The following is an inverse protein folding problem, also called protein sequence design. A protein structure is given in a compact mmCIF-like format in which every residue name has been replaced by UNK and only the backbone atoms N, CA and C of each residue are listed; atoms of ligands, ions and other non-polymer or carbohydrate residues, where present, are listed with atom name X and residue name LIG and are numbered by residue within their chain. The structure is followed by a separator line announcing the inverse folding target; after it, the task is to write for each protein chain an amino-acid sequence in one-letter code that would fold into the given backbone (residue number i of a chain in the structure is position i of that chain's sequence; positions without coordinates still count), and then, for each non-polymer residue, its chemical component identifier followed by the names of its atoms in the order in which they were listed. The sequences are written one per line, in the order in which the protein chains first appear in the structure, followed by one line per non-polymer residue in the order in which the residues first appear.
data_IF_422038276166
#
_entry.id   IF_422038276166
#
_cell.length_a   1.000
_cell.length_b   1.000
_cell.length_c   1.000
_cell.angle_alpha   90.00
_cell.angle_beta   90.00
_cell.angle_gamma   90.00
#
_symmetry.space_group_name_H-M   'P 1'
#
loop_
_entity.id
_entity.type
_entity.pdbx_description
1 polymer ?
#
# COMPACT_ATOMS: atom_id res chain seq x y z
N UNK A 1 26.69 -11.37 -14.33
CA UNK A 1 27.35 -10.16 -14.25
C UNK A 1 26.13 -8.81 -14.84
N UNK A 2 26.35 -8.27 -14.06
CA UNK A 2 25.30 -6.87 -13.51
C UNK A 2 25.61 -6.40 -14.98
N UNK A 3 24.77 -5.95 -15.89
CA UNK A 3 24.43 -5.40 -17.21
C UNK A 3 24.70 -4.13 -17.06
N UNK A 4 25.85 -3.57 -17.80
CA UNK A 4 26.37 -2.02 -17.38
C UNK A 4 25.86 -1.40 -18.56
N UNK A 5 24.43 -0.81 -18.40
CA UNK A 5 23.62 0.36 -19.47
C UNK A 5 23.95 1.64 -19.25
N UNK A 6 24.23 2.16 -20.67
CA UNK A 6 24.08 3.37 -20.66
C UNK A 6 23.74 4.23 -21.38
N UNK A 7 23.22 5.18 -20.99
CA UNK A 7 21.99 6.18 -21.91
C UNK A 7 22.72 7.30 -22.26
N UNK A 8 23.00 7.87 -23.27
CA UNK A 8 24.12 8.43 -23.79
C UNK A 8 23.22 9.31 -24.72
N UNK A 9 23.17 10.95 -24.28
CA UNK A 9 22.09 12.00 -25.09
C UNK A 9 23.64 12.79 -25.37
N UNK A 10 23.47 13.00 -26.74
CA UNK A 10 24.39 13.96 -27.71
C UNK A 10 23.32 14.70 -28.76
N UNK A 11 23.75 16.16 -29.16
CA UNK A 11 22.42 16.59 -30.15
C UNK A 11 23.28 16.08 -31.38
N UNK A 12 24.87 15.90 -31.35
CA UNK A 12 25.69 15.76 -32.46
C UNK A 12 25.98 14.71 -32.94
N UNK A 13 25.71 14.53 -34.47
CA UNK A 13 25.33 12.85 -34.91
C UNK A 13 26.12 11.92 -34.80
N UNK A 14 27.14 12.61 -35.36
CA UNK A 14 28.35 12.22 -35.57
C UNK A 14 29.84 11.87 -34.24
N UNK A 15 28.95 12.79 -32.94
CA UNK A 15 29.96 12.35 -32.26
C UNK A 15 28.73 11.47 -31.06
N UNK A 16 27.66 11.63 -31.67
CA UNK A 16 26.79 10.54 -30.51
C UNK A 16 27.24 9.26 -30.96
N UNK A 17 26.77 9.02 -32.35
CA UNK A 17 27.38 7.67 -33.10
C UNK A 17 29.20 6.94 -32.60
N UNK A 18 29.70 7.84 -33.04
CA UNK A 18 31.39 7.69 -32.56
C UNK A 18 31.12 7.03 -30.96
N UNK A 19 31.20 8.06 -29.94
CA UNK A 19 30.90 7.70 -28.83
C UNK A 19 30.20 6.49 -28.78
N UNK A 20 28.69 6.19 -29.02
CA UNK A 20 28.26 4.69 -28.66
C UNK A 20 28.70 3.46 -29.36
N UNK A 21 29.66 3.87 -30.44
CA UNK A 21 30.58 2.83 -30.84
C UNK A 21 31.79 2.53 -29.89
N UNK A 22 32.52 3.12 -29.85
CA UNK A 22 33.17 3.36 -28.96
C UNK A 22 33.44 2.69 -27.76
N UNK A 23 31.83 2.70 -27.29
CA UNK A 23 31.40 2.31 -25.54
C UNK A 23 30.89 1.06 -25.74
N UNK A 24 30.24 1.00 -26.60
CA UNK A 24 30.04 -0.50 -27.56
C UNK A 24 31.31 -1.51 -27.16
N UNK A 25 32.65 -0.97 -28.11
CA UNK A 25 33.28 -2.15 -27.99
C UNK A 25 34.37 -2.23 -26.77
N UNK A 26 33.78 -1.18 -26.15
CA UNK A 26 34.46 -1.35 -24.36
C UNK A 26 33.36 -2.05 -23.46
N UNK A 27 32.72 -2.58 -23.88
CA UNK A 27 32.13 -3.78 -23.42
C UNK A 27 30.41 -3.33 -23.03
N UNK A 28 30.12 -2.27 -23.02
CA UNK A 28 28.84 -1.73 -22.72
C UNK A 28 27.66 -1.60 -22.96
N UNK A 29 26.45 -1.41 -22.69
CA UNK A 29 25.53 -1.60 -23.22
C UNK A 29 24.82 -0.17 -23.39
N UNK A 30 24.99 0.54 -24.71
CA UNK A 30 24.68 2.07 -24.85
C UNK A 30 23.34 2.07 -25.79
N UNK A 31 23.07 2.92 -25.22
CA UNK A 31 21.19 3.21 -25.75
C UNK A 31 21.84 5.20 -25.98
N UNK A 32 21.94 5.60 -27.08
CA UNK A 32 22.01 6.57 -27.56
C UNK A 32 20.68 7.54 -28.22
N UNK A 33 20.66 8.61 -27.93
CA UNK A 33 19.40 9.28 -28.26
C UNK A 33 20.18 10.82 -27.98
N UNK A 34 19.23 11.71 -29.23
CA UNK A 34 19.35 12.69 -29.69
C UNK A 34 18.60 14.02 -28.69
N UNK A 35 18.35 13.41 -27.80
CA UNK A 35 17.86 14.57 -26.85
C UNK A 35 17.71 14.10 -25.76
N UNK A 36 18.02 15.01 -23.99
CA UNK A 36 17.52 14.74 -22.91
C UNK A 36 16.34 13.88 -22.50
N UNK A 37 15.09 14.65 -23.21
CA UNK A 37 13.71 14.02 -22.75
C UNK A 37 13.73 12.81 -23.55
N UNK A 38 14.21 11.96 -24.34
CA UNK A 38 13.83 9.96 -24.60
C UNK A 38 15.02 9.92 -23.64
N UNK A 39 16.34 10.01 -22.74
CA UNK A 39 16.59 9.56 -21.72
C UNK A 39 16.05 10.00 -20.52
N UNK A 40 15.37 10.85 -20.31
CA UNK A 40 14.75 11.64 -19.07
C UNK A 40 13.59 10.46 -18.70
N UNK A 41 12.55 9.68 -20.19
CA UNK A 41 11.50 9.41 -20.14
C UNK A 41 12.46 7.92 -20.15
N UNK A 42 13.17 7.50 -19.75
CA UNK A 42 14.18 5.89 -19.22
C UNK A 42 14.31 6.16 -18.38
N UNK A 43 14.70 6.91 -17.26
CA UNK A 43 15.17 7.33 -16.06
C UNK A 43 14.15 7.02 -15.04
N UNK A 44 14.34 5.98 -14.78
CA UNK A 44 13.09 5.83 -13.70
C UNK A 44 13.81 5.37 -11.68
N UNK A 45 13.16 5.13 -10.74
CA UNK A 45 13.45 4.67 -9.66
C UNK A 45 14.47 3.00 -9.57
N UNK A 46 15.34 3.32 -9.21
CA UNK A 46 16.60 1.74 -9.31
C UNK A 46 16.67 1.97 -10.44
N UNK A 47 16.73 2.50 -11.43
CA UNK A 47 17.43 2.23 -12.93
C UNK A 47 18.81 2.04 -12.63
N UNK A 48 19.92 0.40 -13.27
CA UNK A 48 20.87 0.32 -12.91
C UNK A 48 21.46 0.28 -14.21
N UNK A 49 21.70 1.91 -14.06
CA UNK A 49 22.81 2.37 -15.12
C UNK A 49 23.36 3.79 -14.81
N UNK A 50 24.07 4.35 -15.91
CA UNK A 50 24.50 6.14 -16.22
C UNK A 50 23.67 6.88 -17.39
N UNK A 51 23.37 7.44 -16.91
CA UNK A 51 23.65 8.65 -17.97
C UNK A 51 24.55 9.38 -18.07
N UNK A 52 25.20 9.45 -19.38
CA UNK A 52 25.86 10.41 -19.98
C UNK A 52 25.47 11.86 -20.97
N UNK A 53 25.26 12.61 -20.88
CA UNK A 53 24.95 13.71 -21.61
C UNK A 53 25.95 15.11 -21.96
N UNK A 54 25.76 15.49 -23.14
CA UNK A 54 26.00 16.86 -23.10
C UNK A 54 25.43 17.89 -22.57
N UNK A 55 26.30 18.91 -21.69
CA UNK A 55 25.63 19.72 -21.05
C UNK A 55 24.50 20.63 -22.36
N UNK A 56 24.99 20.91 -23.58
CA UNK A 56 24.49 21.65 -24.18
C UNK A 56 23.37 21.05 -25.39
N UNK A 57 22.51 20.90 -25.15
CA UNK A 57 21.47 20.01 -26.64
C UNK A 57 20.17 21.31 -26.72
N UNK A 58 19.56 21.05 -27.53
CA UNK A 58 18.40 21.80 -27.76
C UNK A 58 17.19 21.35 -27.23
N UNK A 59 16.36 22.23 -26.87
CA UNK A 59 15.39 21.50 -25.81
C UNK A 59 16.23 21.75 -24.85
N UNK A 60 15.48 20.02 -24.08
CA UNK A 60 16.50 19.94 -22.48
C UNK A 60 18.10 20.04 -22.82
N UNK A 61 18.10 20.86 -21.68
CA UNK A 61 20.19 21.25 -21.67
C UNK A 61 20.67 19.92 -20.19
N UNK A 62 21.66 19.60 -20.64
CA UNK A 62 22.09 18.61 -19.78
C UNK A 62 22.02 18.80 -18.31
N UNK A 63 22.36 19.81 -17.97
CA UNK A 63 21.98 20.71 -16.65
C UNK A 63 20.35 20.33 -16.05
N UNK A 64 19.54 20.93 -16.68
CA UNK A 64 17.87 20.55 -16.44
C UNK A 64 18.03 18.92 -16.14
N UNK A 65 18.29 18.38 -16.84
CA UNK A 65 18.21 16.76 -16.96
C UNK A 65 19.02 16.25 -15.86
N UNK A 66 19.74 16.43 -15.46
CA UNK A 66 20.60 16.31 -13.87
C UNK A 66 19.36 16.38 -12.85
N UNK A 67 18.87 17.97 -12.74
CA UNK A 67 17.75 18.09 -11.80
C UNK A 67 16.67 17.35 -11.95
N UNK A 68 16.20 16.83 -13.19
CA UNK A 68 14.88 16.30 -13.24
C UNK A 68 15.35 14.67 -12.75
N UNK A 69 16.47 14.54 -13.28
CA UNK A 69 16.54 12.69 -12.82
C UNK A 69 17.11 12.53 -11.51
N UNK A 70 17.88 13.76 -10.92
CA UNK A 70 18.00 13.95 -9.25
C UNK A 70 16.48 13.74 -8.44
N UNK A 71 14.99 14.46 -8.79
CA UNK A 71 13.96 14.26 -8.26
C UNK A 71 13.24 12.66 -8.72
N UNK A 72 13.74 12.15 -9.54
CA UNK A 72 13.37 11.37 -9.70
C UNK A 72 14.19 9.94 -8.92
N UNK A 73 15.41 10.02 -8.48
CA UNK A 73 16.61 9.13 -8.24
C UNK A 73 17.71 10.28 -7.68
N UNK A 74 17.94 10.48 -6.88
CA UNK A 74 19.36 12.01 -6.85
C UNK A 74 20.63 10.42 -6.36
N UNK A 75 20.56 9.40 -6.54
CA UNK A 75 21.40 8.11 -6.39
C UNK A 75 22.05 7.76 -8.08
N UNK A 76 21.00 7.91 -9.02
CA UNK A 76 21.67 7.70 -10.39
C UNK A 76 22.63 8.70 -10.86
N UNK A 77 23.73 8.23 -11.23
CA UNK A 77 25.38 9.00 -11.82
C UNK A 77 25.01 9.65 -13.22
N UNK A 78 25.11 10.81 -12.87
CA UNK A 78 25.01 11.88 -14.16
C UNK A 78 26.43 12.03 -14.59
N UNK A 79 27.10 12.04 -15.52
CA UNK A 79 27.96 12.66 -16.18
C UNK A 79 27.69 13.94 -17.15
N UNK A 80 28.10 14.67 -17.08
CA UNK A 80 28.19 15.82 -18.16
C UNK A 80 29.19 16.26 -19.20
N UNK A 81 29.30 16.07 -20.05
CA UNK A 81 29.97 16.09 -21.56
C UNK A 81 29.95 17.85 -21.82
N UNK A 82 30.91 18.25 -21.44
CA UNK A 82 31.39 19.89 -21.69
C UNK A 82 32.08 20.74 -22.92
N UNK A 83 32.28 21.41 -22.99
CA UNK A 83 32.97 22.36 -23.95
C UNK A 83 34.45 22.78 -23.53
N UNK A 84 35.46 22.73 -23.65
CA UNK A 84 36.92 23.71 -22.99
C UNK A 84 36.73 24.99 -22.81
N UNK A 85 35.37 25.42 -22.91
CA UNK A 85 35.18 27.04 -22.39
C UNK A 85 34.40 27.19 -21.19
N UNK A 86 34.29 26.00 -20.34
CA UNK A 86 32.68 25.86 -19.53
C UNK A 86 33.25 25.38 -18.20
N UNK A 87 34.48 25.94 -17.54
CA UNK A 87 35.28 24.92 -16.72
C UNK A 87 33.58 25.74 -15.00
N UNK A 88 33.00 26.66 -15.16
CA UNK A 88 32.39 27.35 -14.53
C UNK A 88 31.18 26.85 -14.16
N UNK A 89 30.46 26.09 -15.34
CA UNK A 89 29.27 25.16 -15.62
C UNK A 89 29.80 23.70 -14.92
N UNK A 90 31.10 23.29 -15.47
CA UNK A 90 31.49 22.52 -14.30
C UNK A 90 31.50 22.12 -12.84
N UNK A 91 31.70 23.04 -12.54
CA UNK A 91 31.78 23.46 -11.14
C UNK A 91 30.17 23.52 -10.63
N UNK A 92 29.77 24.32 -11.26
CA UNK A 92 27.88 24.22 -10.84
C UNK A 92 27.45 22.84 -10.61
N UNK A 93 27.86 22.16 -12.05
CA UNK A 93 27.12 20.91 -12.27
C UNK A 93 27.74 20.05 -10.97
N UNK A 94 29.01 19.89 -10.76
CA UNK A 94 29.17 19.38 -9.18
C UNK A 94 28.36 19.80 -8.20
N UNK A 95 28.41 21.17 -8.02
CA UNK A 95 27.11 21.63 -6.78
C UNK A 95 25.94 21.33 -6.78
N UNK A 96 25.47 20.92 -8.00
CA UNK A 96 24.03 20.30 -8.20
C UNK A 96 24.19 19.00 -8.36
N UNK A 97 25.04 18.27 -7.87
CA UNK A 97 25.03 16.90 -7.75
C UNK A 97 25.35 15.74 -9.09
N UNK A 98 26.21 16.55 -10.17
CA UNK A 98 26.28 15.61 -10.97
C UNK A 98 28.04 14.48 -10.24
N UNK A 99 27.78 13.82 -10.66
CA UNK A 99 28.59 12.52 -10.57
C UNK A 99 30.57 12.74 -10.98
N UNK A 100 30.59 13.34 -12.24
CA UNK A 100 31.36 13.82 -12.65
C UNK A 100 31.19 14.69 -13.96
N UNK A 101 32.31 14.84 -14.82
CA UNK A 101 32.38 15.67 -15.73
C UNK A 101 33.58 15.49 -16.72
N UNK A 102 33.06 15.03 -18.10
CA UNK A 102 34.52 15.62 -19.28
C UNK A 102 34.52 16.43 -19.83
N UNK A 103 35.37 16.66 -20.58
CA UNK A 103 35.54 18.20 -20.92
C UNK A 103 36.10 17.29 -22.73
N UNK A 104 35.34 18.13 -24.02
CA UNK A 104 35.96 18.42 -25.15
C UNK A 104 37.09 18.45 -25.80
N UNK A 105 37.90 18.10 -26.01
CA UNK A 105 37.83 16.85 -26.89
C UNK A 105 38.57 16.00 -25.60
N UNK A 106 37.66 15.23 -25.24
CA UNK A 106 38.09 13.59 -24.41
C UNK A 106 38.66 12.32 -25.45
N UNK A 107 39.73 11.49 -24.28
CA UNK A 107 39.73 10.44 -25.32
C UNK A 107 38.37 9.31 -25.00
N UNK A 108 38.55 8.36 -25.65
CA UNK A 108 37.90 7.43 -25.24
C UNK A 108 38.08 6.39 -23.96
N UNK A 109 39.51 6.04 -23.72
CA UNK A 109 40.00 5.63 -22.39
C UNK A 109 39.32 6.81 -21.36
N UNK A 110 39.42 7.96 -21.16
CA UNK A 110 38.90 8.55 -20.12
C UNK A 110 37.97 8.94 -19.70
N UNK A 111 36.58 8.71 -20.85
CA UNK A 111 35.39 8.28 -20.65
C UNK A 111 35.28 6.80 -20.21
N UNK A 112 35.06 6.01 -20.88
CA UNK A 112 35.38 4.60 -20.52
C UNK A 112 35.86 4.62 -18.52
N UNK A 113 36.80 5.14 -18.22
CA UNK A 113 37.14 5.03 -16.67
C UNK A 113 36.29 5.51 -15.96
N UNK A 114 35.90 6.59 -16.29
CA UNK A 114 34.50 8.11 -15.72
C UNK A 114 33.24 6.77 -16.04
N UNK A 115 32.83 6.48 -16.81
CA UNK A 115 31.52 5.38 -16.62
C UNK A 115 32.24 4.52 -15.64
N UNK A 116 33.00 3.30 -15.65
CA UNK A 116 33.03 2.10 -15.26
C UNK A 116 32.86 2.56 -13.57
N UNK A 117 33.35 3.52 -13.15
CA UNK A 117 34.03 4.41 -11.85
C UNK A 117 32.41 4.27 -11.53
N UNK A 118 31.52 5.14 -12.32
CA UNK A 118 29.89 5.14 -11.87
C UNK A 118 29.09 4.69 -12.04
N UNK A 119 29.33 3.05 -12.77
CA UNK A 119 28.47 1.84 -13.12
C UNK A 119 29.13 0.98 -11.58
N UNK A 120 30.02 0.99 -11.04
CA UNK A 120 30.68 0.40 -10.10
C UNK A 120 29.83 1.17 -8.80
N UNK A 121 29.88 2.39 -8.54
CA UNK A 121 29.40 3.32 -7.76
C UNK A 121 27.61 2.75 -7.64
N UNK A 122 26.86 3.18 -8.95
CA UNK A 122 25.61 2.31 -8.88
C UNK A 122 25.38 1.31 -8.33
N UNK A 123 26.17 0.32 -9.24
CA UNK A 123 25.80 -0.90 -8.28
C UNK A 123 25.99 -1.33 -7.21
N UNK A 124 27.12 -1.02 -6.88
CA UNK A 124 27.06 -0.87 -4.93
C UNK A 124 25.92 -0.03 -4.27
N UNK A 125 25.54 1.58 -4.55
CA UNK A 125 24.13 1.93 -4.26
C UNK A 125 23.29 0.87 -4.42
N UNK A 126 22.69 0.07 -5.50
CA UNK A 126 21.41 -0.74 -5.76
C UNK A 126 21.81 -2.08 -4.94
N UNK A 127 23.42 -2.56 -4.96
CA UNK A 127 23.78 -3.43 -3.82
C UNK A 127 23.52 -3.31 -2.42
N UNK A 128 23.77 -2.07 -1.84
CA UNK A 128 23.69 -1.99 -0.69
C UNK A 128 22.20 -1.46 -0.43
N UNK A 129 21.23 -0.84 -1.32
CA UNK A 129 20.21 -1.24 -1.05
C UNK A 129 19.48 -2.15 -1.37
N UNK A 130 19.65 -3.25 -2.03
CA UNK A 130 19.35 -4.00 -1.79
C UNK A 130 19.86 -5.22 -0.47
N UNK A 131 20.92 -5.02 -0.60
CA UNK A 131 21.75 -5.73 1.26
C UNK A 131 20.76 -4.58 2.14
N UNK A 132 20.32 -3.73 2.26
CA UNK A 132 19.60 -2.69 3.37
C UNK A 132 18.23 -3.39 3.28
N UNK A 133 17.53 -3.47 2.42
CA UNK A 133 16.32 -4.87 2.08
C UNK A 133 16.58 -5.86 2.64
N UNK A 134 17.84 -6.37 2.36
CA UNK A 134 17.80 -7.66 2.63
C UNK A 134 18.54 -8.16 4.07
N UNK A 135 19.63 -7.15 4.72
CA UNK A 135 20.18 -7.29 6.13
C UNK A 135 19.85 -6.13 6.96
N UNK A 136 18.68 -5.40 6.63
CA UNK A 136 17.39 -4.62 7.28
C UNK A 136 16.58 -5.98 7.92
N UNK A 137 17.00 -6.63 9.25
CA UNK A 137 16.49 -7.53 10.21
C UNK A 137 14.90 -8.08 9.24
N UNK A 138 14.83 -8.79 8.50
CA UNK A 138 13.70 -10.13 7.92
C UNK A 138 12.86 -8.87 7.80
N UNK A 139 12.58 -7.91 7.03
CA UNK A 139 11.83 -6.67 7.33
C UNK A 139 10.47 -7.05 7.97
N UNK A 140 10.72 -6.62 9.89
CA UNK A 140 9.90 -6.40 10.76
C UNK A 140 8.39 -5.82 9.98
N UNK A 141 8.76 -4.71 8.97
CA UNK A 141 7.07 -4.24 8.45
C UNK A 141 6.75 -5.16 7.20
N UNK A 142 7.55 -6.05 6.67
CA UNK A 142 6.59 -7.49 5.44
C UNK A 142 6.20 -8.46 6.22
N UNK A 143 7.06 -8.58 7.48
CA UNK A 143 6.10 -9.61 8.33
C UNK A 143 4.89 -9.33 9.35
N UNK A 144 4.82 -7.35 9.67
CA UNK A 144 3.49 -7.29 10.36
C UNK A 144 2.48 -6.62 9.22
N UNK A 145 3.06 -5.97 7.90
CA UNK A 145 2.65 -5.97 7.26
C UNK A 145 2.22 -6.70 5.45
N UNK A 146 2.25 -7.73 5.64
CA UNK A 146 2.17 -8.78 4.63
C UNK A 146 1.42 -8.17 3.44
N UNK A 147 2.06 -8.72 2.42
CA UNK A 147 1.69 -8.55 0.80
C UNK A 147 2.81 -8.12 -0.35
N UNK A 148 1.93 -8.59 -1.75
CA UNK A 148 3.02 -8.17 -2.16
C UNK A 148 1.93 -7.61 -3.80
N UNK A 149 1.01 -6.96 -3.26
CA UNK A 149 0.40 -6.35 -4.51
C UNK A 149 0.93 -5.37 -4.14
N UNK A 150 0.54 -4.31 -5.26
CA UNK A 150 1.53 -3.00 -5.44
C UNK A 150 1.19 -1.93 -4.84
N UNK A 151 -0.25 -1.44 -4.15
CA UNK A 151 -0.65 -0.99 -3.06
C UNK A 151 -0.39 -0.98 -1.69
N UNK A 152 0.31 -2.61 -1.33
CA UNK A 152 1.02 -3.01 -0.34
C UNK A 152 2.33 -2.54 0.05
N UNK A 153 2.92 -2.64 -1.86
CA UNK A 153 4.17 -2.40 -1.75
C UNK A 153 4.61 -0.67 -1.61
N UNK A 154 3.25 -0.03 -2.29
CA UNK A 154 3.35 1.25 -1.64
C UNK A 154 3.09 1.88 -0.22
N UNK A 155 1.99 1.44 0.19
CA UNK A 155 1.75 1.02 1.79
C UNK A 155 3.44 1.73 2.80
N UNK A 156 4.07 0.25 1.70
CA UNK A 156 5.24 -0.33 3.07
C UNK A 156 6.44 0.93 2.85
N UNK A 157 6.70 1.50 1.68
CA UNK A 157 7.02 2.66 1.13
C UNK A 157 6.50 3.53 2.04
N UNK A 158 5.28 4.14 1.99
CA UNK A 158 5.00 5.22 2.99
C UNK A 158 5.42 5.66 4.30
N UNK A 159 4.97 3.73 4.55
CA UNK A 159 5.33 3.20 6.26
C UNK A 159 6.46 3.64 6.52
N UNK A 160 7.69 3.86 5.71
CA UNK A 160 8.87 3.39 5.97
C UNK A 160 9.31 5.25 5.96
N UNK A 161 8.78 6.03 4.91
CA UNK A 161 8.86 7.39 4.97
C UNK A 161 8.64 8.04 6.29
N UNK A 162 6.99 7.69 6.43
CA UNK A 162 6.60 8.35 7.53
C UNK A 162 6.52 8.31 8.96
N UNK A 163 6.93 6.95 9.41
CA UNK A 163 7.69 5.98 10.64
C UNK A 163 8.70 6.80 11.37
N UNK A 164 9.36 6.59 10.34
CA UNK A 164 10.93 7.37 10.74
C UNK A 164 10.99 9.31 11.64
N UNK A 165 9.68 9.79 10.99
CA UNK A 165 9.75 10.99 11.33
C UNK A 165 8.60 11.08 13.28
N UNK A 166 8.38 12.51 13.69
CA UNK A 166 7.55 12.75 14.50
C UNK A 166 6.53 13.17 13.90
N UNK A 167 5.96 13.20 12.82
CA UNK A 167 5.36 13.52 12.80
C UNK A 167 3.92 12.79 12.53
N UNK A 168 2.57 13.72 12.92
CA UNK A 168 1.30 12.72 13.41
C UNK A 168 0.60 12.62 12.20
N UNK A 169 -0.21 11.69 11.82
CA UNK A 169 -0.43 10.46 10.84
C UNK A 169 -1.80 9.92 11.02
N UNK A 170 -2.91 9.96 9.76
CA UNK A 170 -4.17 9.95 9.33
C UNK A 170 -4.14 8.10 8.67
N UNK A 171 -4.57 7.41 9.10
CA UNK A 171 -4.56 6.28 8.42
C UNK A 171 -6.40 5.82 7.90
N UNK A 172 -6.41 5.62 7.04
CA UNK A 172 -7.72 5.68 6.32
C UNK A 172 -7.75 4.63 5.76
N UNK A 173 -8.84 3.45 5.97
CA UNK A 173 -9.00 2.27 5.32
C UNK A 173 -10.23 1.09 5.65
N UNK A 174 -11.19 0.52 5.16
CA UNK A 174 -12.09 0.04 5.71
C UNK A 174 -11.87 -0.68 7.03
N UNK A 175 -12.89 -0.86 7.69
CA UNK A 175 -13.40 -1.71 9.07
C UNK A 175 -12.81 -3.35 8.90
N UNK A 176 -11.63 -3.67 9.76
CA UNK A 176 -11.05 -4.86 9.99
C UNK A 176 -9.59 -5.42 8.39
N UNK A 177 -9.59 -4.27 7.97
CA UNK A 177 -8.42 -4.20 6.82
C UNK A 177 -6.77 -3.75 7.53
N UNK A 178 -6.83 -3.95 8.58
CA UNK A 178 -5.81 -3.81 9.49
C UNK A 178 -4.97 -2.34 9.63
N UNK A 179 -5.82 -1.11 10.13
CA UNK A 179 -5.24 0.14 10.52
C UNK A 179 -5.01 -0.02 11.30
N UNK A 180 -4.57 -0.67 12.66
CA UNK A 180 -4.18 -0.94 14.11
C UNK A 180 -3.03 -1.05 14.20
N UNK A 181 -2.85 -2.58 12.83
CA UNK A 181 -1.33 -3.13 12.31
C UNK A 181 -0.67 -2.28 11.86
N UNK A 182 -0.64 -1.32 10.83
CA UNK A 182 0.11 -0.41 10.46
C UNK A 182 0.35 0.56 11.26
N UNK A 183 -1.09 0.96 11.96
CA UNK A 183 -0.14 2.10 13.23
C UNK A 183 0.09 1.35 13.91
N UNK A 184 0.95 0.41 14.33
CA UNK A 184 1.74 0.08 15.11
C UNK A 184 3.20 -0.35 14.22
N UNK A 185 2.69 -0.76 13.64
CA UNK A 185 4.05 -0.89 12.19
C UNK A 185 4.86 0.61 12.26
N UNK A 186 3.93 1.65 12.28
CA UNK A 186 4.50 3.06 12.43
C UNK A 186 5.23 3.24 13.79
N UNK A 187 4.77 3.15 14.60
CA UNK A 187 5.24 3.19 16.17
C UNK A 187 7.06 2.59 16.47
N UNK A 188 6.65 1.68 15.81
CA UNK A 188 8.22 0.10 15.75
C UNK A 188 9.04 0.98 15.12
N UNK A 189 8.38 1.46 13.35
CA UNK A 189 9.98 1.93 12.80
C UNK A 189 10.19 3.67 12.83
N UNK A 190 9.71 3.82 14.43
CA UNK A 190 9.96 5.36 14.86
C UNK A 190 10.72 5.37 15.86
N UNK A 191 11.37 6.66 16.55
CA UNK A 191 11.91 6.63 17.62
C UNK A 191 11.86 6.64 18.74
N UNK A 192 10.69 6.26 19.05
CA UNK A 192 9.73 5.74 19.91
C UNK A 192 9.40 4.21 20.33
N UNK A 193 9.75 3.65 19.20
CA UNK A 193 9.74 2.31 19.19
C UNK A 193 9.93 1.53 20.74
N UNK A 194 10.57 1.61 21.49
CA UNK A 194 10.48 1.23 22.87
C UNK A 194 9.88 1.98 23.99
N UNK A 195 9.01 3.12 23.69
CA UNK A 195 8.05 3.82 24.31
C UNK A 195 6.58 3.21 24.21
N UNK A 196 5.66 4.06 25.41
CA UNK A 196 4.15 3.49 25.45
C UNK A 196 3.93 3.82 24.20
N UNK A 197 2.81 2.42 23.14
CA UNK A 197 1.61 2.79 22.73
C UNK A 197 0.41 2.38 23.28
N UNK A 198 -0.45 3.52 22.91
CA UNK A 198 -1.42 3.28 23.98
C UNK A 198 -2.54 3.71 22.89
N UNK A 199 -3.51 2.51 22.56
CA UNK A 199 -4.67 2.64 21.78
C UNK A 199 -6.23 2.96 22.15
N UNK A 200 -6.53 3.87 21.96
CA UNK A 200 -7.51 4.82 22.24
C UNK A 200 -9.35 4.25 21.49
N UNK A 201 -10.40 3.33 21.72
CA UNK A 201 -11.05 3.20 20.72
C UNK A 201 -12.04 4.52 20.91
N UNK A 202 -12.17 5.42 20.30
CA UNK A 202 -13.15 6.22 20.18
C UNK A 202 -15.05 6.23 20.02
N UNK A 203 -14.92 4.98 19.88
CA UNK A 203 -16.43 4.37 19.12
C UNK A 203 -16.72 3.16 20.85
N UNK A 204 -15.94 2.92 21.19
CA UNK A 204 -16.16 2.09 22.56
C UNK A 204 -16.60 3.20 24.03
N UNK A 205 -15.62 4.06 24.05
CA UNK A 205 -15.39 4.93 25.26
C UNK A 205 -17.22 5.85 25.31
N UNK A 206 -17.90 5.39 26.98
CA UNK A 206 -18.84 5.98 27.29
C UNK A 206 -18.96 7.53 27.46
N UNK A 207 -19.74 8.30 26.45
CA UNK A 207 -19.14 9.77 26.53
C UNK A 207 -19.52 10.61 27.53
N UNK A 208 -19.91 9.74 28.79
CA UNK A 208 -19.86 10.80 30.11
C UNK A 208 -18.51 10.22 30.57
N UNK A 209 -17.81 8.98 30.20
CA UNK A 209 -16.59 9.54 30.99
C UNK A 209 -15.36 9.37 29.97
N UNK A 210 -15.46 9.66 29.00
CA UNK A 210 -14.36 9.94 27.63
C UNK A 210 -13.81 11.30 28.28
N UNK A 211 -14.09 12.13 28.80
CA UNK A 211 -13.35 13.33 28.94
C UNK A 211 -12.34 12.64 30.19
N UNK A 212 -12.90 12.05 31.37
CA UNK A 212 -12.05 11.73 32.50
C UNK A 212 -11.00 10.51 31.94
N UNK A 213 -11.16 9.55 31.15
CA UNK A 213 -10.33 8.81 30.71
C UNK A 213 -9.55 9.39 29.93
N UNK A 214 -9.52 10.54 28.75
CA UNK A 214 -8.69 10.88 27.95
C UNK A 214 -7.44 11.36 28.95
N UNK A 215 -7.97 12.73 29.90
CA UNK A 215 -7.18 13.72 30.64
C UNK A 215 -7.36 13.63 31.78
N UNK A 216 -7.69 13.04 32.29
CA UNK A 216 -7.75 12.61 33.66
C UNK A 216 -8.52 13.57 34.39
N UNK A 217 -8.50 13.40 35.95
CA UNK A 217 -9.09 14.14 37.04
C UNK A 217 -8.56 14.43 38.67
N UNK A 218 -8.71 15.45 38.63
CA UNK A 218 -8.27 15.85 40.58
C UNK A 218 -9.61 15.28 41.56
N UNK A 219 -9.18 14.95 42.59
CA UNK A 219 -10.33 15.10 43.77
C UNK A 219 -10.97 16.17 43.15
N UNK A 220 -12.39 15.79 43.49
CA UNK A 220 -14.12 16.88 43.38
C UNK A 220 -14.03 17.23 42.20
N UNK A 221 -13.13 16.65 41.19
CA UNK A 221 -13.55 17.11 39.65
C UNK A 221 -15.02 17.31 39.26
N UNK A 222 -15.80 16.13 40.05
CA UNK A 222 -17.13 15.78 39.24
C UNK A 222 -18.01 14.42 40.32
N UNK A 223 -19.15 14.74 40.50
CA UNK A 223 -19.51 14.02 41.50
C UNK A 223 -19.41 12.54 41.48
N UNK A 224 -18.40 12.07 42.74
CA UNK A 224 -17.63 10.75 42.83
C UNK A 224 -16.68 10.54 42.62
N UNK A 225 -15.78 11.67 42.22
CA UNK A 225 -14.22 11.72 41.68
C UNK A 225 -13.77 11.84 43.16
N UNK A 226 -13.47 10.73 44.01
CA UNK A 226 -13.28 10.59 45.23
C UNK A 226 -11.77 10.32 45.27
N UNK A 227 -10.74 10.47 43.86
CA UNK A 227 -9.42 10.30 44.03
C UNK A 227 -8.95 10.56 42.46
N UNK A 228 -7.72 11.37 42.94
CA UNK A 228 -7.38 11.84 41.53
C UNK A 228 -7.05 10.79 40.69
N UNK A 229 -6.88 10.70 39.24
CA UNK A 229 -6.41 9.90 38.66
C UNK A 229 -5.63 10.58 36.99
N UNK A 230 -4.64 9.39 36.36
CA UNK A 230 -4.21 10.23 35.60
C UNK A 230 -4.66 9.53 34.43
N UNK A 231 -4.78 10.62 33.59
CA UNK A 231 -5.44 10.41 32.15
C UNK A 231 -4.60 9.24 31.32
N UNK A 232 -5.03 8.72 29.91
CA UNK A 232 -4.68 7.89 28.93
C UNK A 232 -3.93 8.73 27.99
N UNK A 233 -3.71 10.17 27.87
CA UNK A 233 -2.99 11.12 27.58
C UNK A 233 -1.47 11.08 28.09
N UNK A 234 -1.55 11.41 29.67
CA UNK A 234 -0.54 11.12 30.48
C UNK A 234 0.46 10.16 30.56
N UNK A 235 -0.73 8.72 30.29
CA UNK A 235 -0.50 7.80 30.18
C UNK A 235 0.67 7.10 29.18
N UNK A 236 0.71 7.93 27.93
CA UNK A 236 1.46 7.84 26.81
C UNK A 236 2.46 8.51 26.64
N UNK A 237 3.06 9.07 27.28
CA UNK A 237 3.77 10.43 27.49
C UNK A 237 5.13 9.91 27.04
N UNK A 238 5.42 10.20 26.56
CA UNK A 238 7.10 9.85 25.07
C UNK A 238 6.77 9.19 24.30
N UNK A 239 5.55 8.69 24.07
CA UNK A 239 5.45 7.49 22.91
C UNK A 239 4.52 7.88 22.50
N UNK A 240 3.51 7.30 21.62
CA UNK A 240 2.46 7.48 20.78
C UNK A 240 1.10 6.61 21.25
N UNK A 241 0.07 7.79 20.80
CA UNK A 241 -1.28 7.65 20.71
C UNK A 241 -2.30 7.04 19.31
N UNK A 242 -2.79 6.38 19.30
CA UNK A 242 -3.62 5.70 18.56
C UNK A 242 -4.88 6.17 19.06
N UNK A 243 -5.70 6.95 18.04
CA UNK A 243 -7.13 7.19 18.19
C UNK A 243 -7.80 6.57 17.06
N UNK A 244 -8.32 5.36 17.32
CA UNK A 244 -8.97 4.16 16.75
C UNK A 244 -10.58 4.90 16.01
N UNK A 245 -10.79 5.08 14.97
CA UNK A 245 -12.34 5.28 14.86
C UNK A 245 -12.69 6.62 15.18
N UNK A 246 -11.70 7.87 14.75
CA UNK A 246 -11.69 9.00 15.19
C UNK A 246 -13.55 9.93 14.59
N UNK A 247 -13.39 9.20 13.55
CA UNK A 247 -14.67 9.85 12.89
C UNK A 247 -15.83 9.80 14.20
N UNK A 248 -15.78 8.71 15.10
CA UNK A 248 -16.88 8.31 15.83
C UNK A 248 -16.80 9.57 17.18
N UNK A 249 -15.86 9.98 17.44
CA UNK A 249 -15.61 11.01 18.27
C UNK A 249 -16.75 11.83 18.16
N UNK A 250 -17.11 12.09 19.70
CA UNK A 250 -18.48 13.28 19.94
C UNK A 250 -17.31 14.52 19.72
N UNK A 251 -18.58 15.59 19.08
CA UNK A 251 -18.72 16.25 18.75
C UNK A 251 -17.84 17.62 19.52
N UNK A 252 -18.35 17.86 20.75
CA UNK A 252 -17.80 18.28 21.75
C UNK A 252 -16.26 18.49 22.28
N UNK A 253 -16.01 16.88 22.39
CA UNK A 253 -14.77 16.64 22.40
C UNK A 253 -13.31 16.76 21.41
N UNK A 254 -13.88 16.85 20.00
CA UNK A 254 -13.37 17.55 18.77
C UNK A 254 -12.56 18.47 19.36
N UNK A 255 -13.21 19.78 19.56
CA UNK A 255 -12.48 21.05 19.99
C UNK A 255 -11.53 20.84 21.38
N UNK A 256 -11.32 20.18 22.40
CA UNK A 256 -10.31 19.95 23.39
C UNK A 256 -9.19 19.11 22.62
N UNK A 257 -9.41 17.86 22.06
CA UNK A 257 -8.56 17.22 21.08
C UNK A 257 -7.65 18.08 20.45
N UNK A 258 -8.09 19.22 19.50
CA UNK A 258 -8.04 20.05 18.79
C UNK A 258 -6.88 20.79 19.34
N UNK A 259 -7.32 21.18 20.73
CA UNK A 259 -6.08 22.33 21.30
C UNK A 259 -5.11 20.95 21.82
N UNK A 260 -5.51 19.78 22.34
CA UNK A 260 -4.07 19.29 22.71
C UNK A 260 -3.06 18.80 21.38
N UNK A 261 -3.51 18.60 20.49
CA UNK A 261 -2.60 18.25 18.99
C UNK A 261 -1.55 19.89 18.80
N UNK A 262 -2.30 20.69 18.80
CA UNK A 262 -1.66 22.33 18.82
C UNK A 262 -0.73 22.29 19.49
N UNK A 263 -1.17 22.63 20.76
CA UNK A 263 -0.72 23.38 22.21
C UNK A 263 0.22 22.05 22.96
N UNK A 264 0.26 20.93 22.46
CA UNK A 264 0.63 19.58 23.24
C UNK A 264 0.93 20.24 24.50
N UNK A 265 -0.33 20.22 24.93
CA UNK A 265 -0.97 20.38 26.70
C UNK A 265 -1.95 20.08 27.08
N UNK A 266 -2.12 19.25 28.01
CA UNK A 266 -3.10 19.16 28.56
C UNK A 266 -3.43 19.52 29.95
N UNK A 267 -4.66 19.52 30.55
CA UNK A 267 -5.03 19.66 31.82
C UNK A 267 -6.03 19.12 32.12
N UNK A 268 -6.03 18.64 33.25
CA UNK A 268 -7.04 17.44 34.32
C UNK A 268 -8.17 17.76 34.60
N UNK A 269 -9.09 17.46 34.40
CA UNK A 269 -10.59 17.69 34.61
C UNK A 269 -10.43 18.40 36.73
N UNK A 270 -11.06 19.90 37.02
CA UNK A 270 -10.94 19.81 38.08
C UNK A 270 -9.82 21.02 38.04
N UNK A 271 -8.60 20.99 37.22
CA UNK A 271 -7.26 21.55 37.49
C UNK A 271 -7.31 22.90 36.06
N UNK A 272 -6.27 23.70 37.18
CA UNK A 272 -5.76 24.75 35.76
C UNK A 272 -4.48 24.52 35.18
N UNK A 273 -4.06 23.42 36.07
CA UNK A 273 -2.45 23.41 35.33
C UNK A 273 -2.43 22.79 34.27
N UNK A 274 -1.37 23.79 33.67
CA UNK A 274 -0.80 23.03 31.82
C UNK A 274 0.44 22.00 32.20
N UNK A 275 -0.01 20.35 31.52
CA UNK A 275 0.58 19.86 31.84
C UNK A 275 1.52 19.32 30.48
N UNK A 276 2.32 19.80 29.80
CA UNK A 276 3.48 19.32 28.94
C UNK A 276 3.29 17.97 28.26
N UNK A 277 2.57 17.95 27.46
CA UNK A 277 2.53 16.73 26.49
C UNK A 277 3.12 15.87 25.39
N UNK A 278 4.40 15.27 25.41
CA UNK A 278 5.33 15.39 24.75
C UNK A 278 4.86 13.44 24.12
N UNK A 279 4.08 13.32 22.69
CA UNK A 279 3.82 12.05 22.48
C UNK A 279 3.39 12.69 20.55
N UNK A 280 3.39 11.50 20.26
CA UNK A 280 2.82 11.21 18.85
C UNK A 280 1.46 10.77 18.67
N UNK A 281 0.65 11.16 17.86
CA UNK A 281 -0.41 10.87 17.50
C UNK A 281 -0.62 10.25 15.83
N UNK A 282 -1.78 9.04 16.19
CA UNK A 282 -1.93 8.30 14.57
C UNK A 282 -3.27 8.30 14.76
N UNK A 283 -4.11 8.88 14.36
CA UNK A 283 -5.48 8.88 14.33
C UNK A 283 -6.25 7.75 13.02
N UNK A 284 -7.08 6.94 13.17
CA UNK A 284 -7.51 5.78 11.69
C UNK A 284 -9.08 6.43 11.93
N UNK A 285 -9.46 6.54 10.93
CA UNK A 285 -10.95 6.18 10.36
C UNK A 285 -11.25 5.63 9.32
N UNK A 286 -12.28 4.81 9.00
CA UNK A 286 -13.24 3.49 8.07
C UNK A 286 -13.26 4.73 7.14
N UNK A 287 -13.79 5.87 7.06
CA UNK A 287 -14.15 6.74 6.12
C UNK A 287 -13.52 7.92 5.82
N UNK A 288 -13.42 8.31 4.69
CA UNK A 288 -12.72 9.87 4.31
C UNK A 288 -13.46 10.76 5.39
N UNK A 289 -12.65 11.50 6.04
CA UNK A 289 -13.13 12.49 7.24
C UNK A 289 -13.26 14.06 6.17
N UNK A 290 -13.34 13.83 5.47
CA UNK A 290 -13.37 15.05 4.24
C UNK A 290 -14.98 14.73 4.26
N UNK A 291 -15.62 13.57 4.34
CA UNK A 291 -17.07 13.57 3.95
C UNK A 291 -18.02 13.50 4.85
N UNK A 292 -17.39 13.50 6.50
CA UNK A 292 -17.66 13.69 7.71
C UNK A 292 -17.38 15.48 8.24
N UNK A 293 -16.99 15.87 7.71
CA UNK A 293 -16.72 17.21 7.72
C UNK A 293 -18.19 17.73 6.99
N UNK A 294 -18.21 17.65 5.52
CA UNK A 294 -19.04 17.60 4.82
C UNK A 294 -20.48 17.70 5.35
N UNK A 295 -21.03 16.70 5.97
CA UNK A 295 -21.98 16.25 6.90
C UNK A 295 -22.13 17.05 8.22
N UNK A 296 -21.20 17.71 9.19
CA UNK A 296 -21.40 17.97 9.66
C UNK A 296 -20.47 17.74 11.18
N UNK A 297 -20.29 16.31 10.93
CA UNK A 297 -20.32 15.71 12.41
C UNK A 297 -18.48 15.10 12.50
N UNK A 298 -17.66 16.16 11.64
CA UNK A 298 -16.78 16.22 12.02
C UNK A 298 -16.13 17.77 11.81
N UNK A 299 -15.23 18.28 12.82
CA UNK A 299 -14.85 19.67 12.76
C UNK A 299 -13.60 19.58 11.02
N UNK A 300 -13.56 20.96 10.66
CA UNK A 300 -13.11 21.15 9.84
C UNK A 300 -12.10 21.43 10.07
N UNK A 301 -11.19 22.42 11.29
CA UNK A 301 -9.95 22.39 11.58
C UNK A 301 -9.20 21.43 12.06
N UNK A 302 -9.98 20.72 13.27
CA UNK A 302 -9.56 19.11 13.21
C UNK A 302 -9.00 18.44 12.66
N UNK A 303 -10.02 18.34 11.06
CA UNK A 303 -9.45 17.77 9.97
C UNK A 303 -7.91 18.23 9.40
N UNK A 304 -7.98 19.68 8.75
CA UNK A 304 -7.30 19.84 8.43
C UNK A 304 -5.45 19.86 9.33
N UNK A 305 -5.81 19.56 10.67
CA UNK A 305 -4.65 19.19 11.91
C UNK A 305 -4.02 17.51 11.63
N UNK A 306 -5.09 16.36 11.53
CA UNK A 306 -4.81 15.66 11.25
C UNK A 306 -4.21 14.77 9.88
N UNK A 307 -4.61 15.90 9.00
CA UNK A 307 -4.47 15.31 7.16
C UNK A 307 -2.84 15.80 6.76
N UNK A 308 -2.55 16.11 7.65
CA UNK A 308 -0.81 16.46 7.61
C UNK A 308 0.20 15.27 6.98
N UNK A 309 -0.22 13.80 7.50
CA UNK A 309 0.70 12.72 6.73
C UNK A 309 -0.81 11.60 6.78
N UNK A 310 -1.32 11.30 5.41
CA UNK A 310 -2.10 10.61 4.92
C UNK A 310 -1.93 9.03 4.44
N UNK A 311 -2.26 7.94 5.37
CA UNK A 311 -2.04 6.75 4.82
C UNK A 311 -3.27 5.78 4.33
N UNK A 312 -3.27 5.73 3.11
CA UNK A 312 -4.65 5.07 2.64
C UNK A 312 -3.86 3.55 2.65
N UNK A 313 -5.36 2.62 3.33
CA UNK A 313 -4.83 1.09 3.46
C UNK A 313 -6.22 0.58 2.69
N UNK A 314 -5.50 -0.20 1.69
CA UNK A 314 -6.39 -1.13 1.05
C UNK A 314 -7.26 -1.96 1.30
N UNK A 315 -8.82 -2.14 0.94
CA UNK A 315 -9.33 -3.15 1.25
C UNK A 315 -9.02 -4.45 0.59
N UNK A 316 -9.72 -5.59 1.29
CA UNK A 316 -8.87 -7.00 1.03
C UNK A 316 -9.29 -7.61 -0.53
N UNK A 317 -10.91 -6.76 -1.05
CA UNK A 317 -10.98 -6.85 -2.49
C UNK A 317 -10.06 -6.20 -3.31
N UNK A 318 -9.37 -4.97 -3.10
CA UNK A 318 -8.47 -4.30 -3.77
C UNK A 318 -7.64 -5.19 -3.82
N UNK A 319 -6.33 -6.02 -3.34
CA UNK A 319 -5.59 -6.88 -3.27
C UNK A 319 -6.11 -8.56 -2.74
N UNK A 320 -6.77 -8.86 -3.87
CA UNK A 320 -6.87 -10.80 -3.55
C UNK A 320 -5.70 -11.51 -3.85
N UNK A 321 -4.87 -11.01 -4.66
CA UNK A 321 -3.64 -11.64 -4.49
C UNK A 321 -2.82 -11.99 -3.41
N UNK A 322 -3.08 -10.57 -2.14
CA UNK A 322 -2.19 -10.97 -1.23
C UNK A 322 -2.99 -12.49 -0.07
N UNK A 323 -4.59 -12.74 -1.23
CA UNK A 323 -4.80 -13.45 0.13
C UNK A 323 -4.49 -14.75 0.72
N UNK A 324 -4.00 -15.22 -0.51
CA UNK A 324 -3.01 -16.75 0.08
C UNK A 324 -1.99 -16.37 0.85
N UNK A 325 -1.12 -15.76 0.95
CA UNK A 325 0.09 -14.96 1.20
C UNK A 325 -0.27 -14.21 3.48
N UNK A 326 -1.29 -13.93 3.04
CA UNK A 326 -1.76 -13.04 4.51
C UNK A 326 -2.69 -14.59 5.21
N UNK A 327 -3.47 -15.39 4.44
CA UNK A 327 -4.47 -16.65 5.15
C UNK A 327 -3.37 -17.41 5.53
N UNK A 328 -2.04 -17.69 5.03
CA UNK A 328 -0.99 -18.62 5.65
C UNK A 328 -0.19 -18.21 6.48
N UNK A 329 -0.06 -16.84 6.63
CA UNK A 329 0.25 -16.22 7.72
C UNK A 329 -0.28 -16.29 8.81
N UNK A 330 -1.71 -15.81 8.87
CA UNK A 330 -2.57 -16.05 9.82
C UNK A 330 -2.79 -17.08 10.43
N UNK A 331 -2.75 -18.35 9.84
CA UNK A 331 -2.88 -19.74 10.29
C UNK A 331 -1.95 -20.40 11.05
N UNK A 332 -0.82 -19.56 10.63
CA UNK A 332 0.82 -19.63 11.68
C UNK A 332 0.80 -19.34 12.94
N UNK A 333 0.11 -17.68 12.65
CA UNK A 333 -0.17 -16.91 14.03
C UNK A 333 -1.23 -17.84 14.63
N UNK A 334 -2.23 -18.24 14.38
CA UNK A 334 -3.28 -19.07 15.12
C UNK A 334 -2.52 -20.23 15.34
N UNK A 335 -1.62 -21.23 14.61
CA UNK A 335 -1.22 -22.23 15.09
C UNK A 335 -0.68 -22.30 16.25
N UNK A 336 0.64 -20.99 16.35
CA UNK A 336 1.44 -21.13 17.29
C UNK A 336 0.66 -20.04 18.59
N UNK A 337 -0.60 -19.20 18.39
CA UNK A 337 -1.69 -19.05 19.80
C UNK A 337 -1.90 -19.96 20.63
N UNK A 338 -2.84 -20.96 19.90
CA UNK A 338 -3.49 -21.87 20.49
C UNK A 338 -2.32 -23.56 20.72
N UNK A 339 -1.08 -23.23 20.31
CA UNK A 339 -0.07 -24.43 20.92
C UNK A 339 -0.41 -25.68 19.68
N UNK A 340 -1.10 -25.29 18.47
CA UNK A 340 -1.44 -26.49 17.43
C UNK A 340 -0.53 -26.87 16.82
N UNK A 341 -0.11 -28.18 16.13
CA UNK A 341 0.56 -28.44 14.80
C UNK A 341 -0.20 -27.14 13.81
N UNK A 342 0.48 -26.72 12.78
CA UNK A 342 0.34 -25.97 11.42
C UNK A 342 -0.47 -27.23 10.49
N UNK A 343 -1.73 -26.86 9.95
CA UNK A 343 -2.30 -28.06 9.12
C UNK A 343 -2.04 -27.34 7.87
N UNK A 344 -1.52 -28.20 7.15
CA UNK A 344 -1.61 -28.39 5.41
C UNK A 344 -2.57 -27.96 4.68
N UNK A 345 -2.55 -27.14 4.44
CA UNK A 345 -3.73 -26.22 2.98
C UNK A 345 -4.24 -26.82 2.05
N UNK A 346 -5.42 -27.37 1.97
CA UNK A 346 -5.72 -28.37 0.80
C UNK A 346 -5.13 -27.22 -0.60
N UNK A 347 -4.82 -28.09 -1.53
CA UNK A 347 -4.48 -27.05 -2.85
C UNK A 347 -5.51 -26.61 -3.69
N UNK A 348 -6.92 -26.74 -3.56
CA UNK A 348 -7.95 -25.55 -4.04
C UNK A 348 -8.56 -24.37 -2.97
N UNK A 349 -7.86 -24.66 -1.50
CA UNK A 349 -8.50 -23.77 -0.24
C UNK A 349 -8.30 -22.82 -0.81
N UNK A 350 -6.93 -22.23 -0.93
CA UNK A 350 -6.24 -20.81 -1.20
C UNK A 350 -7.17 -20.14 -2.41
N UNK A 351 -7.74 -20.84 -3.70
CA UNK A 351 -8.05 -20.44 -4.54
C UNK A 351 -9.59 -19.96 -4.63
N UNK A 352 -10.29 -20.56 -3.74
CA UNK A 352 -11.44 -20.63 -2.86
C UNK A 352 -11.77 -19.22 -2.07
N UNK A 353 -10.41 -18.80 -0.93
CA UNK A 353 -10.71 -17.85 -0.06
C UNK A 353 -10.16 -16.74 -1.06
N UNK A 354 -9.15 -16.86 -1.97
CA UNK A 354 -9.09 -15.77 -2.86
C UNK A 354 -10.67 -15.38 -4.22
N UNK A 355 -11.44 -15.78 -4.48
CA UNK A 355 -12.43 -15.88 -5.21
C UNK A 355 -13.42 -15.25 -3.86
N UNK A 356 -13.48 -15.17 -3.12
CA UNK A 356 -14.66 -14.19 -1.65
C UNK A 356 -14.51 -13.23 -2.01
N UNK A 357 -15.44 -12.11 -1.72
CA UNK A 357 -15.57 -10.93 -1.27
C UNK A 357 -14.60 -10.13 0.05
N UNK A 358 -14.98 -11.01 1.08
CA UNK A 358 -14.28 -10.71 2.38
C UNK A 358 -14.90 -9.17 2.75
N UNK A 359 -16.37 -9.14 3.09
CA UNK A 359 -16.62 -7.84 3.76
C UNK A 359 -16.21 -7.59 5.30
N UNK A 360 -15.67 -8.13 5.69
CA UNK A 360 -15.06 -7.47 7.01
C UNK A 360 -13.20 -8.03 6.64
N UNK A 361 -12.98 -7.83 5.63
CA UNK A 361 -11.70 -7.29 5.47
C UNK A 361 -10.80 -9.17 6.35
N UNK A 362 -9.35 -8.49 6.43
CA UNK A 362 -8.62 -9.24 7.33
C UNK A 362 -8.99 -9.64 8.66
N UNK A 363 -9.82 -8.80 9.51
CA UNK A 363 -10.19 -9.33 10.23
C UNK A 363 -11.25 -10.98 10.13
N UNK A 364 -12.26 -10.90 9.05
CA UNK A 364 -12.85 -11.83 8.45
C UNK A 364 -11.61 -12.94 8.59
N UNK A 365 -10.76 -12.88 7.36
CA UNK A 365 -10.16 -13.84 6.98
C UNK A 365 -9.33 -14.36 8.16
N UNK A 366 -9.03 -13.59 9.30
CA UNK A 366 -8.38 -14.19 10.60
C UNK A 366 -9.07 -15.17 11.29
N UNK A 367 -10.51 -14.66 11.16
CA UNK A 367 -11.56 -15.31 11.93
C UNK A 367 -10.99 -17.23 11.12
N UNK A 368 -11.41 -16.91 9.93
CA UNK A 368 -11.49 -18.20 8.65
C UNK A 368 -10.10 -18.91 9.05
N UNK A 369 -8.75 -18.04 9.48
CA UNK A 369 -7.62 -19.03 9.22
C UNK A 369 -7.87 -19.71 10.70
N UNK A 370 -8.29 -18.95 11.90
CA UNK A 370 -8.42 -19.55 12.98
C UNK A 370 -9.23 -20.48 13.20
N UNK A 371 -10.47 -20.77 12.52
CA UNK A 371 -11.23 -22.26 12.27
C UNK A 371 -10.65 -23.24 11.67
N UNK A 372 -10.16 -22.53 10.20
CA UNK A 372 -9.26 -23.40 10.26
C UNK A 372 -8.28 -23.96 10.55
N UNK A 373 -7.49 -23.89 11.19
CA UNK A 373 -6.19 -24.08 12.29
C UNK A 373 -7.36 -25.11 13.49
N UNK A 374 -8.46 -25.13 14.07
CA UNK A 374 -8.52 -25.43 14.82
C UNK A 374 -9.89 -26.73 14.52
N UNK A 375 -9.93 -27.00 13.35
CA UNK A 375 -10.86 -28.12 12.64
C UNK A 375 -12.06 -28.00 12.66
N UNK A 376 -12.50 -26.59 13.01
CA UNK A 376 -13.74 -26.41 12.80
C UNK A 376 -14.45 -26.23 11.98
N UNK A 377 -15.13 -27.16 11.32
CA UNK A 377 -15.72 -27.45 10.11
C UNK A 377 -16.21 -26.30 9.28
N UNK A 378 -16.38 -26.18 8.08
CA UNK A 378 -16.70 -24.85 6.68
C UNK A 378 -15.90 -24.35 5.80
N UNK A 379 -14.19 -25.24 5.98
CA UNK A 379 -13.49 -25.00 4.67
C UNK A 379 -13.26 -25.95 4.00
N UNK A 380 -13.08 -27.25 4.45
CA UNK A 380 -13.02 -28.72 4.19
C UNK A 380 -13.86 -28.96 2.99
N UNK A 381 -14.87 -28.98 3.05
CA UNK A 381 -16.14 -29.51 2.06
C UNK A 381 -16.42 -28.68 0.41
N UNK A 382 -15.40 -27.97 -0.12
CA UNK A 382 -14.91 -27.93 -0.99
C UNK A 382 -14.17 -28.80 -2.22
N UNK A 383 -13.02 -29.59 -1.39
CA UNK A 383 -12.69 -30.32 -2.20
C UNK A 383 -12.89 -31.81 -2.24
N UNK A 384 -13.95 -31.45 -3.66
CA UNK A 384 -14.36 -33.03 -4.36
C UNK A 384 -12.90 -33.81 -4.62
N UNK A 385 -12.50 -34.55 -4.13
CA UNK A 385 -11.23 -35.38 -3.93
C UNK A 385 -11.42 -36.34 -5.28
N UNK A 386 -10.54 -35.83 -6.18
CA UNK A 386 -10.31 -37.12 -7.48
C UNK A 386 -11.01 -36.30 -8.71
N UNK A 387 -11.39 -35.09 -8.99
CA UNK A 387 -12.02 -34.52 -9.70
C UNK A 387 -10.58 -34.41 -10.71
N UNK A 388 -10.25 -34.67 -12.01
CA UNK A 388 -8.97 -34.54 -12.89
C UNK A 388 -9.36 -32.89 -13.46
N UNK A 389 -8.04 -32.32 -13.75
CA UNK A 389 -7.79 -30.86 -13.93
C UNK A 389 -9.23 -30.44 -15.31
N UNK A 390 -9.60 -31.30 -16.20
CA UNK A 390 -10.56 -31.16 -17.10
C UNK A 390 -11.98 -31.12 -16.69
N UNK A 391 -12.17 -31.80 -15.61
CA UNK A 391 -13.19 -32.06 -14.54
C UNK A 391 -13.83 -30.64 -13.79
N UNK A 392 -12.48 -30.28 -13.13
CA UNK A 392 -12.83 -28.66 -12.33
C UNK A 392 -12.65 -27.76 -13.53
N UNK A 393 -12.22 -27.61 -14.65
CA UNK A 393 -12.48 -26.66 -15.82
C UNK A 393 -13.84 -26.55 -16.14
N UNK A 394 -14.22 -28.01 -16.63
CA UNK A 394 -15.69 -28.43 -16.62
C UNK A 394 -17.09 -27.90 -16.01
N UNK A 395 -16.58 -27.66 -14.51
CA UNK A 395 -17.26 -27.53 -13.21
C UNK A 395 -17.51 -25.71 -13.63
N UNK A 396 -16.56 -24.99 -13.32
CA UNK A 396 -16.41 -23.95 -13.20
C UNK A 396 -17.23 -23.28 -14.98
N UNK A 397 -16.81 -24.06 -15.54
CA UNK A 397 -17.00 -23.53 -16.65
C UNK A 397 -18.59 -24.08 -17.12
N UNK A 398 -19.05 -24.89 -16.09
CA UNK A 398 -20.95 -25.10 -15.71
C UNK A 398 -21.79 -23.94 -14.94
N UNK A 399 -20.57 -23.78 -14.14
CA UNK A 399 -21.27 -22.66 -13.07
C UNK A 399 -21.13 -20.97 -14.01
N UNK A 400 -20.24 -20.63 -14.56
CA UNK A 400 -20.42 -19.47 -15.37
C UNK A 400 -21.42 -19.64 -16.30
N UNK A 401 -21.63 -20.19 -16.88
CA UNK A 401 -22.55 -20.42 -17.98
C UNK A 401 -24.15 -20.53 -17.22
N UNK A 402 -24.45 -21.51 -16.30
CA UNK A 402 -25.77 -21.64 -15.53
C UNK A 402 -25.39 -20.00 -14.58
N UNK A 403 -24.82 -19.69 -14.19
CA UNK A 403 -25.18 -18.21 -13.21
C UNK A 403 -25.41 -17.15 -14.81
N UNK A 404 -25.12 -17.46 -15.44
CA UNK A 404 -25.18 -16.38 -17.13
C UNK A 404 -26.69 -16.45 -17.41
N UNK A 405 -27.10 -17.46 -17.39
CA UNK A 405 -28.15 -17.82 -18.12
C UNK A 405 -29.44 -17.35 -16.93
N UNK A 406 -29.29 -17.58 -16.09
CA UNK A 406 -30.02 -17.27 -14.95
C UNK A 406 -30.23 -15.50 -14.98
N UNK A 407 -28.84 -15.05 -14.58
CA UNK A 407 -29.08 -13.50 -15.14
C UNK A 407 -29.74 -12.90 -16.07
N UNK A 408 -29.75 -13.83 -16.88
CA UNK A 408 -30.39 -12.90 -18.36
C UNK A 408 -31.81 -13.77 -18.29
N UNK A 409 -32.30 -13.94 -17.51
CA UNK A 409 -33.97 -14.95 -17.59
C UNK A 409 -33.92 -15.92 -19.06
N UNK A 410 -33.01 -16.75 -18.74
CA UNK A 410 -32.90 -17.90 -20.12
C UNK A 410 -32.46 -17.61 -21.43
N UNK A 411 -32.43 -16.17 -21.50
CA UNK A 411 -32.63 -15.13 -22.67
C UNK A 411 -30.88 -15.53 -23.21
N UNK A 412 -30.63 -16.61 -24.57
CA UNK A 412 -29.10 -16.53 -24.82
C UNK A 412 -28.67 -15.65 -25.70
N UNK A 413 -29.07 -14.73 -25.96
CA UNK A 413 -28.01 -13.52 -26.56
C UNK A 413 -27.73 -12.86 -25.77
N UNK A 414 -27.77 -12.32 -24.73
CA UNK A 414 -26.84 -11.63 -23.59
C UNK A 414 -25.89 -12.72 -23.01
N UNK A 415 -26.44 -13.73 -22.77
CA UNK A 415 -25.51 -15.03 -22.13
C UNK A 415 -24.27 -14.64 -23.68
N UNK A 416 -24.44 -15.36 -24.78
CA UNK A 416 -22.54 -15.28 -25.36
C UNK A 416 -22.06 -14.02 -25.51
N UNK A 417 -22.90 -12.72 -25.59
CA UNK A 417 -22.12 -11.73 -25.95
C UNK A 417 -21.47 -11.02 -24.31
N UNK A 418 -22.33 -11.70 -23.23
CA UNK A 418 -21.45 -10.87 -22.10
C UNK A 418 -20.43 -12.21 -21.64
N UNK A 419 -20.30 -13.40 -21.97
CA UNK A 419 -19.36 -14.47 -21.96
C UNK A 419 -18.45 -13.89 -22.97
N UNK A 420 -18.47 -13.39 -24.54
CA UNK A 420 -17.46 -13.38 -24.77
C UNK A 420 -17.29 -14.31 -25.73
N UNK A 421 -18.31 -15.16 -25.97
CA UNK A 421 -17.76 -16.61 -27.22
C UNK A 421 -19.27 -16.42 -28.15
N UNK A 422 -18.99 -17.22 -28.91
CA UNK A 422 -19.87 -17.63 -29.88
C UNK A 422 -21.26 -17.92 -29.49
N UNK A 423 -22.33 -17.99 -30.61
CA UNK A 423 -23.63 -18.78 -29.87
C UNK A 423 -22.96 -20.24 -30.16
N UNK A 424 -22.41 -20.53 -31.26
CA UNK A 424 -22.07 -22.02 -31.61
C UNK A 424 -21.58 -22.92 -30.04
N UNK A 425 -20.61 -22.11 -29.87
CA UNK A 425 -19.70 -22.50 -28.48
C UNK A 425 -20.80 -22.47 -27.41
N UNK A 426 -21.50 -21.66 -27.17
CA UNK A 426 -22.32 -21.53 -25.88
C UNK A 426 -23.16 -22.51 -25.45
N UNK A 427 -23.95 -22.84 -27.05
CA UNK A 427 -25.11 -24.66 -27.63
C UNK A 427 -23.97 -26.06 -27.03
N UNK A 428 -22.70 -25.55 -27.80
CA UNK A 428 -21.91 -26.90 -27.72
C UNK A 428 -21.53 -27.17 -26.07
N UNK A 429 -21.74 -26.23 -25.59
CA UNK A 429 -21.39 -26.09 -23.87
C UNK A 429 -22.36 -26.71 -23.35
N UNK A 430 -23.39 -25.56 -23.66
CA UNK A 430 -24.60 -26.16 -22.88
C UNK A 430 -25.08 -27.37 -22.63
N UNK A 431 -25.31 -28.57 -24.35
CA UNK A 431 -25.18 -29.53 -24.32
C UNK A 431 -24.36 -30.38 -23.87
N UNK A 432 -23.01 -30.08 -23.87
CA UNK A 432 -21.93 -30.89 -23.08
C UNK A 432 -22.16 -31.05 -21.44
N UNK A 433 -22.68 -29.59 -20.79
CA UNK A 433 -22.71 -29.69 -19.02
C UNK A 433 -24.33 -29.87 -18.56
N UNK A 434 -25.10 -30.36 -19.99
CA UNK A 434 -27.02 -30.86 -19.22
C UNK A 434 -27.09 -29.49 -18.82
N UNK A 435 -27.01 -28.09 -19.34
CA UNK A 435 -27.75 -26.81 -18.51
C UNK A 435 -28.88 -26.88 -19.91
N UNK A 436 -30.31 -27.04 -19.79
CA UNK A 436 -31.48 -26.92 -19.91
C UNK A 436 -32.25 -25.49 -19.51
N UNK A 437 -32.49 -24.89 -20.63
CA UNK A 437 -33.27 -23.67 -20.12
C UNK A 437 -34.11 -23.51 -19.61
N UNK A 438 -35.10 -24.25 -19.29
CA UNK A 438 -36.10 -24.40 -18.65
C UNK A 438 -36.14 -24.65 -17.37
N UNK A 439 -35.20 -25.27 -16.96
CA UNK A 439 -35.09 -25.87 -15.34
C UNK A 439 -34.18 -24.47 -14.75
N UNK A 440 -33.76 -23.81 -15.31
CA UNK A 440 -32.94 -22.85 -14.30
C UNK A 440 -33.65 -20.96 -14.23
N UNK A 441 -34.91 -21.05 -15.13
CA UNK A 441 -35.85 -20.15 -15.31
C UNK A 441 -37.27 -19.88 -14.00
N UNK A 442 -37.66 -21.23 -13.37
CA UNK A 442 -38.15 -21.62 -12.90
C UNK A 442 -37.82 -21.38 -10.89
N UNK A 443 -36.62 -21.22 -10.62
CA UNK A 443 -35.92 -20.75 -9.08
C UNK A 443 -36.64 -19.35 -9.35
N UNK A 444 -36.73 -18.48 -10.00
CA UNK A 444 -36.82 -16.97 -10.17
C UNK A 444 -38.26 -16.10 -9.29
N UNK A 445 -39.50 -17.32 -9.86
CA UNK A 445 -41.10 -16.86 -9.84
C UNK A 445 -41.13 -16.98 -8.50
N UNK A 446 -40.77 -17.87 -7.67
CA UNK A 446 -41.64 -18.48 -6.55
C UNK A 446 -41.77 -17.96 -5.10
N UNK A 447 -42.03 -15.98 -5.32
CA UNK A 447 -41.70 -15.73 -3.49
C UNK A 447 -42.41 -14.25 -3.89
N UNK A 448 -43.09 -14.48 -4.45
CA UNK A 448 -44.29 -13.23 -3.48
C UNK A 448 -45.63 -14.01 -3.61
N UNK A 449 -45.97 -14.08 -2.30
CA UNK A 449 -47.53 -14.80 -1.89
C UNK A 449 -48.22 -14.07 -1.89
N UNK A 450 -49.42 -13.46 -1.67
CA UNK A 450 -50.47 -12.88 -1.36
C UNK A 450 -51.95 -13.15 -1.64
N UNK A 451 -53.37 -13.21 -0.95
CA UNK A 451 -54.01 -14.46 -0.66
C UNK A 451 -55.31 -13.97 -1.16
N UNK A 452 -56.01 -14.99 -1.98
CA UNK A 452 -57.59 -14.75 -2.26
C UNK A 452 -58.25 -15.67 -1.80
N UNK A 453 -59.29 -14.75 -0.69
CA UNK A 453 -60.04 -15.37 0.24
C UNK A 453 -61.68 -15.00 -0.91
N UNK A 454 -62.00 -16.27 -1.16
CA UNK A 454 -63.89 -16.16 -0.93
C UNK A 454 -64.31 -16.43 -2.27
N UNK A 455 -64.94 -17.68 -2.88
CA UNK A 455 -65.82 -17.59 -3.44
C UNK A 455 -67.42 -16.80 -3.25
N UNK A 456 -68.23 -16.80 -4.56
CA UNK A 456 -69.36 -16.46 -5.16
C UNK A 456 -69.18 -16.70 -6.58
N UNK A 457 -69.87 -17.50 -7.42
CA UNK A 457 -71.11 -18.90 -6.87
C UNK A 457 -70.98 -20.14 -7.73
#
# INVERSE_FOLDING_TARGET
MSIMRILLADDDAEMRHSTAEGLDLAGFQVEAFASAEEVLALAAPGFNGVIASDIRMPGMDGMTLLDRVREIDAEIPVILITGHAEVQLAVEAMRRGAYDFIEKPFTMQSLVAVLRRALDHRGLVLENRRLRAAAGKRDDIETRVPGRSQGMVDLRYRLRAIGASDADALIIGPTGAGKEVVARAMHDLSSRAQRPFIAIDCAALPVTLIESELFGHEIGAFPGALRSRFGKFEHARGGTILLDEIGSMPFDLQAKLLRVLEARVITRLGSHDAIPLDVRFIATSKVDLAEEVAAGRFREDLYYRLNVATIRLPSLAERREDIPLLFLHLAREAAARHGVAERESPPGLLATLSSRDWPGNVRELRNAAERFVLGIEGMESAAGEGARLSDRVAQFERSLISGAISANGGRLKPVYEALGISRKTLYEKMQKYGLDRKLLSETAEGAELEPEFSVRQ
#
